data_IF_637579392507
#
_entry.id   IF_637579392507
#
_cell.length_a   1.000
_cell.length_b   1.000
_cell.length_c   1.000
_cell.angle_alpha   90.00
_cell.angle_beta   90.00
_cell.angle_gamma   90.00
#
_symmetry.space_group_name_H-M   'P 1'
#
loop_
_entity.id
_entity.type
_entity.pdbx_description
1 polymer ?
#
# COMPACT_ATOMS: atom_id res chain seq x y z
N UNK A 1 -18.84 4.86 11.33
CA UNK A 1 -19.55 5.40 12.78
C UNK A 1 -18.78 4.38 14.07
N UNK A 2 -18.16 5.50 14.75
CA UNK A 2 -17.54 4.62 15.87
C UNK A 2 -18.97 4.25 16.98
N UNK A 3 -18.39 3.13 17.52
CA UNK A 3 -19.03 2.73 18.96
C UNK A 3 -18.21 2.65 19.87
N UNK A 4 -18.60 3.27 20.91
CA UNK A 4 -18.00 3.34 22.19
C UNK A 4 -18.25 2.19 23.32
N UNK A 5 -17.29 0.88 23.59
CA UNK A 5 -17.41 0.04 24.17
C UNK A 5 -17.09 0.80 25.69
N UNK A 6 -17.62 0.28 26.66
CA UNK A 6 -17.45 0.15 28.05
C UNK A 6 -17.27 -1.21 28.60
N UNK A 7 -16.15 -1.40 29.37
CA UNK A 7 -16.28 -2.79 30.57
C UNK A 7 -16.17 -2.45 31.72
N UNK A 8 -16.66 -2.79 32.61
CA UNK A 8 -16.78 -2.61 33.68
C UNK A 8 -16.40 -3.76 34.75
N UNK A 9 -15.64 -3.69 35.80
CA UNK A 9 -15.37 -4.52 36.70
C UNK A 9 -15.11 -4.12 38.05
N UNK A 10 -15.89 -5.11 38.45
CA UNK A 10 -16.03 -4.37 40.36
C UNK A 10 -15.79 -5.61 41.13
N UNK A 11 -15.23 -5.31 42.00
CA UNK A 11 -14.30 -6.36 43.18
C UNK A 11 -14.92 -5.69 44.09
N UNK A 12 -15.74 -7.01 45.31
CA UNK A 12 -16.28 -7.12 46.50
C UNK A 12 -16.06 -7.82 47.26
N UNK A 13 -15.58 -7.39 48.85
CA UNK A 13 -15.22 -8.27 50.04
C UNK A 13 -15.89 -9.17 49.65
N UNK A 14 -15.62 -10.79 49.90
CA UNK A 14 -16.71 -11.77 50.04
C UNK A 14 -17.24 -12.22 51.40
N UNK A 15 -16.36 -11.42 52.51
CA UNK A 15 -17.19 -11.29 53.75
C UNK A 15 -17.79 -9.80 54.10
N UNK A 16 -17.90 -8.58 54.04
CA UNK A 16 -18.60 -7.76 54.33
C UNK A 16 -19.00 -7.01 52.90
N UNK A 17 -18.84 -7.58 52.08
CA UNK A 17 -19.85 -6.83 50.76
C UNK A 17 -19.42 -5.58 50.45
N UNK A 18 -18.47 -5.15 50.82
CA UNK A 18 -17.78 -3.47 50.42
C UNK A 18 -17.10 -3.61 49.19
N UNK A 19 -17.59 -2.75 48.32
CA UNK A 19 -16.31 -2.73 46.87
C UNK A 19 -15.45 -2.36 47.01
N UNK A 20 -14.27 -2.92 46.86
CA UNK A 20 -12.99 -3.00 47.00
C UNK A 20 -12.52 -2.41 45.97
N UNK A 21 -12.73 -2.39 44.48
CA UNK A 21 -12.02 -2.14 43.74
C UNK A 21 -13.20 -2.03 42.78
N UNK A 22 -13.41 -0.51 41.76
CA UNK A 22 -14.15 -0.30 40.68
C UNK A 22 -13.43 0.03 39.07
N UNK A 23 -13.09 -0.25 38.46
CA UNK A 23 -12.28 -0.09 37.24
C UNK A 23 -13.40 -0.26 35.99
N UNK A 24 -13.26 0.97 35.46
CA UNK A 24 -13.98 1.42 34.38
C UNK A 24 -12.83 2.06 32.88
N UNK A 25 -13.06 0.63 31.57
CA UNK A 25 -12.25 0.78 30.67
C UNK A 25 -13.11 0.79 29.62
N UNK A 26 -12.94 2.56 28.90
CA UNK A 26 -13.86 2.62 27.89
C UNK A 26 -12.99 2.58 26.80
N UNK A 27 -13.31 2.00 25.50
CA UNK A 27 -12.98 1.43 23.70
C UNK A 27 -13.67 2.04 22.72
N UNK A 28 -12.94 3.05 22.40
CA UNK A 28 -13.23 3.24 21.34
C UNK A 28 -12.88 2.18 19.83
N UNK A 29 -14.19 1.82 19.12
CA UNK A 29 -14.02 0.91 18.20
C UNK A 29 -14.28 1.25 16.72
N UNK A 30 -13.72 1.96 15.81
CA UNK A 30 -13.59 2.33 14.81
C UNK A 30 -14.27 1.14 13.98
N UNK A 31 -15.39 1.67 13.46
CA UNK A 31 -16.29 0.64 12.54
C UNK A 31 -16.14 0.25 11.13
N UNK A 32 -14.82 1.04 10.45
CA UNK A 32 -14.05 0.64 9.19
C UNK A 32 -12.38 0.34 9.77
N UNK A 33 -11.55 -0.01 9.25
CA UNK A 33 -10.40 -0.34 9.05
C UNK A 33 -9.84 0.90 8.49
N UNK A 34 -9.11 1.55 8.89
CA UNK A 34 -8.34 2.61 7.95
C UNK A 34 -7.75 1.88 6.77
N UNK A 35 -7.75 3.00 5.69
CA UNK A 35 -7.00 2.55 4.11
C UNK A 35 -5.80 2.14 4.28
N UNK A 36 -5.43 0.60 3.89
CA UNK A 36 -3.74 0.85 4.35
C UNK A 36 -3.55 -0.52 2.76
N UNK A 37 -2.27 0.10 2.82
CA UNK A 37 -1.48 -0.87 1.55
C UNK A 37 -0.49 -2.25 2.50
N UNK A 38 -0.58 -3.70 2.18
CA UNK A 38 -0.06 -4.24 2.58
C UNK A 38 1.67 -4.31 1.49
N UNK A 39 2.55 -4.12 2.37
CA UNK A 39 4.42 -3.66 2.30
C UNK A 39 5.01 -4.80 2.17
N UNK A 40 5.79 -6.15 1.41
CA UNK A 40 6.38 -6.86 1.25
C UNK A 40 7.56 -6.44 2.12
N UNK A 41 8.07 -6.95 3.17
CA UNK A 41 9.60 -5.95 3.38
C UNK A 41 10.76 -6.87 3.02
N UNK A 42 10.71 -8.20 2.42
CA UNK A 42 11.70 -8.78 1.96
C UNK A 42 12.16 -8.27 0.78
N UNK A 43 10.88 -8.10 -0.12
CA UNK A 43 10.69 -7.76 -1.16
C UNK A 43 11.03 -6.35 -1.61
N UNK A 44 10.82 -5.20 0.04
CA UNK A 44 10.92 -4.16 -0.89
C UNK A 44 12.76 -3.96 -0.36
N UNK A 45 13.06 -4.80 0.51
CA UNK A 45 14.74 -5.02 0.84
C UNK A 45 15.77 -4.58 0.16
N UNK A 46 15.24 -5.87 -1.10
CA UNK A 46 16.00 -5.98 -2.41
C UNK A 46 15.78 -4.63 -3.40
N UNK A 47 14.84 -4.27 -3.14
CA UNK A 47 14.71 -3.05 -4.34
C UNK A 47 15.70 -1.77 -3.90
N UNK A 48 15.84 -1.28 -2.42
CA UNK A 48 16.02 -0.05 -1.80
C UNK A 48 17.60 -0.64 -1.79
N UNK A 49 18.13 -0.05 -2.79
CA UNK A 49 19.58 -0.04 -2.88
C UNK A 49 20.18 1.64 -3.28
N UNK A 50 20.77 2.28 -2.95
CA UNK A 50 21.41 3.52 -2.98
C UNK A 50 21.09 4.82 -2.80
N UNK A 51 21.63 6.05 -3.13
CA UNK A 51 21.45 7.30 -2.57
C UNK A 51 20.28 7.96 -3.25
N UNK A 52 19.64 7.47 -4.09
CA UNK A 52 18.52 8.08 -4.47
C UNK A 52 17.28 7.44 -4.25
N UNK A 53 16.77 6.57 -3.28
CA UNK A 53 15.83 5.85 -2.55
C UNK A 53 15.00 6.76 -2.03
N UNK A 54 15.19 8.20 -1.36
CA UNK A 54 13.87 8.69 -0.61
C UNK A 54 12.91 8.97 -1.86
N UNK A 55 13.43 10.21 -2.96
CA UNK A 55 12.33 9.98 -4.12
C UNK A 55 11.50 9.02 -4.64
N UNK A 56 12.47 8.03 -5.03
CA UNK A 56 11.60 6.79 -5.59
C UNK A 56 10.45 6.58 -4.58
N UNK A 57 11.26 5.99 -4.08
CA UNK A 57 9.87 5.60 -2.41
C UNK A 57 8.84 6.56 -1.89
N UNK A 58 8.92 7.72 -1.89
CA UNK A 58 8.02 8.69 -1.61
C UNK A 58 7.14 8.82 -2.83
N UNK A 59 7.47 8.14 -3.86
CA UNK A 59 6.51 8.38 -5.27
C UNK A 59 5.94 6.90 -5.24
N UNK A 60 6.38 5.71 -5.11
CA UNK A 60 6.03 4.60 -4.97
C UNK A 60 4.67 4.58 -3.51
N UNK A 61 5.03 5.66 -2.37
CA UNK A 61 3.71 5.04 -1.54
C UNK A 61 2.56 5.89 -1.75
N UNK A 62 3.13 7.36 -2.69
CA UNK A 62 1.89 8.30 -3.19
C UNK A 62 1.26 7.41 -4.35
N UNK A 63 2.15 6.44 -5.29
CA UNK A 63 1.37 5.61 -6.14
C UNK A 63 0.29 4.28 -4.91
N UNK A 64 1.36 4.16 -4.28
CA UNK A 64 0.30 2.81 -3.59
C UNK A 64 -0.86 3.49 -2.77
N UNK A 65 -0.79 4.69 -2.34
CA UNK A 65 -2.49 5.02 -1.69
C UNK A 65 -3.13 5.49 -2.73
N UNK A 66 -2.99 5.31 -4.30
CA UNK A 66 -3.84 5.58 -5.38
C UNK A 66 -4.14 4.36 -5.57
N UNK A 67 -4.12 3.24 -5.60
CA UNK A 67 -3.77 1.90 -6.42
C UNK A 67 -5.15 1.33 -6.21
N UNK A 68 -5.60 0.92 -7.45
CA UNK A 68 -6.36 -0.31 -7.30
C UNK A 68 -6.58 -1.90 -6.15
N UNK A 69 -7.61 -2.38 -5.71
CA UNK A 69 -7.20 -3.57 -5.20
C UNK A 69 -6.85 -4.26 -6.24
N UNK A 70 -6.53 -5.54 -5.31
CA UNK A 70 -5.68 -6.81 -6.52
C UNK A 70 -7.38 -7.69 -6.88
N UNK A 71 -7.89 -7.57 -6.31
CA UNK A 71 -9.57 -8.12 -6.73
C UNK A 71 -10.47 -7.15 -7.77
N UNK A 72 -9.45 -6.03 -8.00
CA UNK A 72 -10.19 -4.99 -8.96
C UNK A 72 -10.45 -5.70 -10.47
N UNK A 73 -11.14 -5.27 -11.41
CA UNK A 73 -10.56 -5.71 -12.43
C UNK A 73 -9.63 -5.43 -13.47
N UNK A 74 -8.82 -4.10 -12.96
CA UNK A 74 -7.95 -3.80 -13.37
C UNK A 74 -7.05 -3.31 -11.82
N UNK A 75 -6.44 -4.90 -11.66
CA UNK A 75 -5.78 -4.51 -10.67
C UNK A 75 -4.17 -3.88 -9.78
N UNK A 76 -4.30 -3.26 -8.77
CA UNK A 76 -2.77 -2.66 -8.50
C UNK A 76 -2.41 -1.58 -9.45
N UNK A 77 -3.20 -0.71 -9.94
CA UNK A 77 -3.35 0.01 -11.06
C UNK A 77 -3.66 1.49 -10.17
N UNK A 78 -2.70 2.48 -11.31
CA UNK A 78 -2.67 3.97 -10.81
C UNK A 78 -2.61 4.76 -11.94
N UNK A 79 -3.61 6.06 -12.24
CA UNK A 79 -3.60 7.00 -13.29
C UNK A 79 -2.51 7.98 -12.76
N UNK A 80 -1.48 8.13 -13.36
CA UNK A 80 -0.71 9.51 -13.22
C UNK A 80 -0.59 9.98 -14.36
N UNK A 81 -2.10 10.78 -14.48
CA UNK A 81 -2.23 11.45 -15.19
C UNK A 81 -2.61 13.22 -14.98
N UNK A 82 -2.72 14.15 -15.18
CA UNK A 82 -3.00 15.46 -15.25
C UNK A 82 -2.73 16.18 -13.49
N UNK A 83 -3.84 16.49 -12.89
CA UNK A 83 -3.92 16.88 -11.78
C UNK A 83 -3.31 15.88 -10.66
N UNK A 84 -3.49 14.49 -10.80
CA UNK A 84 -2.61 13.99 -10.24
C UNK A 84 -1.47 14.22 -9.92
N UNK A 85 -0.93 13.64 -10.93
CA UNK A 85 0.60 13.59 -11.18
C UNK A 85 0.98 15.80 -10.33
N UNK A 86 0.31 16.72 -10.72
CA UNK A 86 0.62 18.07 -10.32
C UNK A 86 0.83 17.69 -9.26
N UNK A 87 -0.27 17.14 -8.52
CA UNK A 87 -0.68 17.18 -6.85
C UNK A 87 0.77 16.29 -6.29
N UNK A 88 0.58 15.23 -6.45
CA UNK A 88 1.83 14.49 -6.15
C UNK A 88 3.05 15.34 -6.40
N UNK A 89 3.06 16.09 -7.53
CA UNK A 89 4.60 17.16 -7.46
C UNK A 89 4.50 17.47 -6.25
N UNK A 90 4.00 18.91 -6.06
CA UNK A 90 3.24 19.75 -5.23
C UNK A 90 3.53 18.66 -3.57
N UNK A 91 2.77 17.91 -3.70
CA UNK A 91 3.54 17.32 -2.09
C UNK A 91 4.88 16.81 -2.06
N UNK A 92 4.96 16.40 -2.72
CA UNK A 92 6.68 15.92 -2.78
C UNK A 92 7.96 17.30 -3.08
N UNK A 93 7.38 18.28 -2.97
CA UNK A 93 8.28 19.65 -3.48
C UNK A 93 8.68 19.42 -4.74
N UNK A 94 8.67 18.94 -5.56
CA UNK A 94 9.65 18.53 -6.82
C UNK A 94 8.32 18.93 -8.51
N UNK A 95 9.19 19.25 -9.62
CA UNK A 95 8.48 19.76 -10.73
C UNK A 95 7.69 17.95 -11.17
N UNK A 96 6.83 18.40 -12.33
CA UNK A 96 5.90 17.22 -12.81
C UNK A 96 6.89 16.54 -13.84
N UNK A 97 7.95 17.13 -14.71
CA UNK A 97 9.33 16.38 -15.22
C UNK A 97 9.99 15.76 -14.14
N UNK A 98 10.21 16.22 -12.84
CA UNK A 98 11.01 15.31 -12.13
C UNK A 98 10.20 14.21 -11.96
N UNK A 99 9.08 14.15 -11.88
CA UNK A 99 7.87 12.53 -11.55
C UNK A 99 7.95 12.31 -12.77
N UNK A 100 8.20 12.56 -13.94
CA UNK A 100 8.37 11.85 -15.12
C UNK A 100 9.26 11.16 -15.59
N UNK A 101 10.87 11.63 -14.74
CA UNK A 101 11.89 10.72 -14.80
C UNK A 101 12.25 9.76 -13.64
N UNK A 102 11.28 10.41 -12.60
CA UNK A 102 11.30 8.99 -11.29
C UNK A 102 10.75 7.61 -12.33
N UNK A 103 9.28 7.98 -12.63
CA UNK A 103 8.33 7.37 -13.06
C UNK A 103 9.29 6.00 -14.24
N UNK A 104 9.93 6.50 -14.77
CA UNK A 104 10.97 5.88 -16.26
C UNK A 104 12.00 4.72 -15.26
N UNK A 105 12.55 5.83 -13.76
CA UNK A 105 12.90 5.13 -13.15
C UNK A 105 12.60 3.49 -12.62
N UNK A 106 11.38 3.77 -11.86
CA UNK A 106 10.87 2.70 -11.73
C UNK A 106 9.95 2.28 -12.47
N UNK A 107 10.08 2.24 -13.60
CA UNK A 107 9.81 1.38 -14.72
C UNK A 107 10.96 0.36 -14.66
N UNK A 108 12.45 0.82 -15.22
CA UNK A 108 13.38 0.11 -15.28
C UNK A 108 13.60 -0.57 -14.32
N UNK A 109 13.99 -0.55 -12.99
CA UNK A 109 13.99 -1.22 -12.06
C UNK A 109 12.84 -2.36 -12.12
N UNK A 110 11.42 -2.24 -12.95
CA UNK A 110 10.30 -3.20 -12.77
C UNK A 110 9.90 -2.93 -11.49
N UNK A 111 9.82 -1.99 -10.88
CA UNK A 111 8.97 -1.54 -9.37
C UNK A 111 7.53 -1.41 -10.26
N UNK A 112 7.22 -1.22 -11.11
CA UNK A 112 5.98 -0.73 -11.45
C UNK A 112 5.93 -1.09 -13.56
N UNK A 113 5.00 -0.94 -13.88
CA UNK A 113 5.10 -1.26 -15.79
C UNK A 113 3.89 -0.27 -15.48
N UNK A 114 3.88 -0.30 -16.87
CA UNK A 114 3.16 0.78 -18.26
C UNK A 114 2.20 -0.23 -18.63
N UNK A 115 0.59 0.21 -17.86
CA UNK A 115 -0.73 -0.84 -18.12
C UNK A 115 -1.74 -0.30 -19.62
N UNK A 116 -1.11 1.23 -19.36
CA UNK A 116 -1.78 1.83 -20.78
C UNK A 116 -1.43 3.33 -20.51
N UNK A 117 -1.50 4.07 -21.68
CA UNK A 117 -1.35 5.79 -21.66
C UNK A 117 -1.42 6.87 -20.36
N UNK A 118 -0.42 6.49 -19.39
CA UNK A 118 -0.50 7.46 -18.20
C UNK A 118 -1.27 6.31 -16.92
N UNK A 119 -1.09 5.31 -17.12
CA UNK A 119 -1.30 4.55 -15.91
C UNK A 119 -0.43 3.25 -16.21
N UNK A 120 -0.03 2.92 -14.43
CA UNK A 120 1.07 1.94 -14.26
C UNK A 120 0.42 1.06 -13.22
N UNK A 121 0.95 -0.50 -13.47
CA UNK A 121 0.79 -1.38 -12.40
C UNK A 121 1.81 -1.16 -11.25
N UNK A 122 1.57 -1.34 -10.91
CA UNK A 122 2.68 -1.28 -8.80
C UNK A 122 2.61 -3.04 -9.05
N UNK A 123 4.03 -3.21 -8.95
CA UNK A 123 4.79 -4.74 -8.67
C UNK A 123 3.56 -5.30 -7.37
N UNK A 124 3.23 -6.43 -7.61
CA UNK A 124 2.25 -7.01 -6.25
C UNK A 124 3.10 -7.23 -5.70
N UNK A 125 4.49 -8.08 -6.08
CA UNK A 125 5.43 -8.69 -5.29
C UNK A 125 5.64 -7.66 -4.07
N UNK A 126 5.86 -6.10 -3.90
CA UNK A 126 6.33 -5.29 -2.84
C UNK A 126 4.87 -4.68 -2.31
N UNK A 127 4.11 -4.31 -3.04
CA UNK A 127 2.73 -3.29 -2.48
C UNK A 127 1.70 -4.28 -2.89
N UNK A 128 0.40 -4.67 -2.28
CA UNK A 128 -0.73 -4.46 -2.63
C UNK A 128 -2.39 -4.58 -1.83
N UNK A 129 -3.32 -4.35 -2.49
CA UNK A 129 -4.29 -4.15 -1.70
C UNK A 129 -5.25 -5.05 -1.59
N UNK A 130 -6.00 -5.46 -0.17
CA UNK A 130 -7.22 -6.65 -1.10
C UNK A 130 -6.63 -7.84 -0.13
N UNK A 131 -7.57 -8.66 -0.59
CA UNK A 131 -7.53 -10.03 -0.22
C UNK A 131 -6.29 -11.05 -0.61
N UNK A 132 -5.56 -11.93 0.30
CA UNK A 132 -4.43 -12.63 -0.07
C UNK A 132 -4.58 -13.78 -1.37
N UNK A 133 -5.69 -13.98 -1.42
CA UNK A 133 -6.09 -14.87 -2.46
C UNK A 133 -5.83 -14.27 -4.06
N UNK A 134 -6.63 -12.95 -4.02
CA UNK A 134 -6.25 -12.05 -5.38
C UNK A 134 -5.16 -11.66 -5.71
N UNK A 135 -4.30 -11.11 -4.14
CA UNK A 135 -2.69 -10.90 -4.39
C UNK A 135 -2.23 -11.96 -5.13
N UNK A 136 -2.16 -13.49 -4.62
CA UNK A 136 -1.20 -13.95 -4.83
C UNK A 136 -1.11 -14.24 -6.54
N UNK A 137 -3.09 -14.57 -6.61
CA UNK A 137 -2.59 -14.36 -8.06
C UNK A 137 -1.96 -13.17 -9.31
N UNK A 138 -2.60 -12.06 -8.74
CA UNK A 138 -1.27 -10.63 -9.50
C UNK A 138 -0.01 -11.29 -9.58
N UNK A 139 0.40 -11.28 -7.99
CA UNK A 139 1.97 -11.85 -8.13
C UNK A 139 2.37 -12.90 -8.70
N UNK A 140 1.68 -13.92 -9.33
CA UNK A 140 1.85 -15.38 -10.19
C UNK A 140 1.95 -14.38 -11.45
N UNK A 141 0.97 -13.64 -12.21
CA UNK A 141 1.24 -13.15 -13.12
C UNK A 141 2.05 -12.61 -13.67
N UNK A 142 2.43 -11.17 -12.60
CA UNK A 142 3.12 -10.24 -12.79
C UNK A 142 4.77 -11.35 -13.15
N UNK A 143 5.04 -12.16 -12.62
CA UNK A 143 6.36 -13.37 -13.13
C UNK A 143 6.14 -13.85 -14.03
N UNK A 144 4.73 -14.02 -14.43
CA UNK A 144 5.24 -15.01 -15.91
C UNK A 144 5.27 -13.93 -16.69
N UNK A 145 4.48 -13.04 -16.66
CA UNK A 145 5.20 -11.26 -17.64
C UNK A 145 6.45 -11.03 -17.89
N UNK A 146 6.73 -11.27 -16.99
CA UNK A 146 8.69 -10.88 -16.76
C UNK A 146 9.29 -12.32 -17.45
N UNK A 147 8.69 -13.53 -17.63
CA UNK A 147 9.62 -14.16 -17.76
C UNK A 147 9.43 -14.33 -19.61
N UNK A 148 8.05 -14.34 -19.94
CA UNK A 148 7.76 -14.07 -21.28
C UNK A 148 8.79 -12.92 -22.27
N UNK A 149 8.40 -11.91 -21.76
CA UNK A 149 9.63 -10.58 -21.90
C UNK A 149 11.32 -10.86 -21.94
N UNK A 150 12.03 -11.63 -20.82
CA UNK A 150 13.27 -11.87 -21.07
C UNK A 150 13.40 -12.77 -22.30
N UNK A 151 12.40 -13.78 -22.63
CA UNK A 151 12.35 -15.00 -23.76
C UNK A 151 12.30 -14.14 -25.04
N UNK A 152 11.75 -13.17 -25.35
CA UNK A 152 11.23 -12.44 -26.43
C UNK A 152 12.35 -11.46 -26.48
N UNK A 153 13.30 -10.92 -25.62
CA UNK A 153 14.63 -10.23 -25.50
C UNK A 153 15.62 -11.19 -26.23
N UNK A 154 15.73 -11.96 -26.25
CA UNK A 154 16.58 -13.74 -26.34
C UNK A 154 16.60 -13.92 -27.48
N UNK A 155 16.07 -13.66 -28.43
CA UNK A 155 14.83 -14.24 -29.84
C UNK A 155 15.57 -13.05 -30.95
#
# INVERSE_FOLDING_TARGET
MSKIYSTERMVFDKETGELIEHTEDKYKIVSAEPNYVKLYIDAMSCFITGEEVGMETSLLLEMAKRMTYANDAAPNQVAMIGSIKKGIAEQLNTSVSSIDVILNRLVKKDLIRRAGRGVYELNPIIFAKGPWSSIRKIQMEWSEEGIKTKFEMEQ
#
